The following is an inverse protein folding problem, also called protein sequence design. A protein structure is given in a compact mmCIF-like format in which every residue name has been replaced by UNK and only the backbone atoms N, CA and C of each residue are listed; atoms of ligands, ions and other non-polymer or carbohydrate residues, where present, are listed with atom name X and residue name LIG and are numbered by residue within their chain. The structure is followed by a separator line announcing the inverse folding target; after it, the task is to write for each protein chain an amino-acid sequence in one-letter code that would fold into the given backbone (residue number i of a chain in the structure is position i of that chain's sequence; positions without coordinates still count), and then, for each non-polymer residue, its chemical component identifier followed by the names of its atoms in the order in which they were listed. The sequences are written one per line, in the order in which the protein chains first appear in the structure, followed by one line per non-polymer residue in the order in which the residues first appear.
data_IF_933467382972
#
_entry.id   IF_933467382972
#
_cell.length_a   1.000
_cell.length_b   1.000
_cell.length_c   1.000
_cell.angle_alpha   90.00
_cell.angle_beta   90.00
_cell.angle_gamma   90.00
#
_symmetry.space_group_name_H-M   'P 1'
#
loop_
_entity.id
_entity.type
_entity.pdbx_description
1 polymer ?
#
# COMPACT_ATOMS: atom_id res chain seq x y z
N UNK A 1 0.47 -32.09 -8.59
CA UNK A 1 0.13 -31.02 -7.65
C UNK A 1 0.08 -32.09 -6.34
N UNK A 2 0.45 -33.05 -7.07
CA UNK A 2 0.25 -34.68 -5.52
C UNK A 2 1.66 -34.76 -4.60
N UNK A 3 2.55 -34.36 -5.86
CA UNK A 3 4.06 -34.40 -4.81
C UNK A 3 4.73 -33.42 -3.78
N UNK A 4 4.04 -32.40 -3.70
CA UNK A 4 4.09 -31.15 -2.70
C UNK A 4 3.69 -31.52 -1.26
N UNK A 5 2.99 -32.92 -1.38
CA UNK A 5 2.61 -33.00 0.18
C UNK A 5 3.14 -34.26 0.63
N UNK A 6 4.33 -34.71 0.10
CA UNK A 6 5.23 -35.83 0.77
C UNK A 6 6.08 -35.13 1.90
N UNK A 7 6.93 -34.03 1.47
CA UNK A 7 7.67 -33.42 1.91
C UNK A 7 7.82 -33.01 3.28
N UNK A 8 6.09 -32.48 3.56
CA UNK A 8 5.83 -32.32 4.95
C UNK A 8 5.50 -32.97 5.92
N UNK A 9 5.38 -34.11 5.32
CA UNK A 9 5.37 -35.45 6.42
C UNK A 9 6.34 -35.88 7.13
N UNK A 10 7.70 -35.76 6.22
CA UNK A 10 8.91 -36.30 6.61
C UNK A 10 9.67 -35.65 7.56
N UNK A 11 9.64 -34.66 7.46
CA UNK A 11 10.08 -33.36 8.43
C UNK A 11 9.48 -33.89 9.48
N UNK A 12 7.65 -34.02 10.23
CA UNK A 12 7.20 -34.12 11.23
C UNK A 12 7.48 -35.64 11.90
N UNK A 13 7.91 -36.69 11.67
CA UNK A 13 8.92 -37.86 12.05
C UNK A 13 9.91 -37.60 13.06
N UNK A 14 10.70 -36.49 12.59
CA UNK A 14 11.99 -36.31 12.88
C UNK A 14 12.20 -35.33 14.28
N UNK A 15 11.17 -35.06 14.74
CA UNK A 15 11.01 -34.47 15.99
C UNK A 15 10.82 -34.75 17.13
N UNK A 16 11.04 -34.94 18.59
CA UNK A 16 11.47 -35.04 19.52
C UNK A 16 10.13 -34.88 20.35
N UNK A 17 9.43 -35.62 20.70
CA UNK A 17 8.04 -35.92 21.57
C UNK A 17 7.85 -34.52 22.14
N UNK A 18 7.91 -33.75 22.51
CA UNK A 18 7.50 -32.59 23.44
C UNK A 18 7.17 -31.32 22.51
N UNK A 19 7.76 -31.70 20.99
CA UNK A 19 7.40 -30.54 20.31
C UNK A 19 6.12 -31.02 19.37
N UNK A 20 6.09 -32.32 19.76
CA UNK A 20 4.77 -32.97 18.57
C UNK A 20 3.53 -32.39 18.99
N UNK A 21 3.55 -31.86 20.64
CA UNK A 21 1.79 -31.62 20.87
C UNK A 21 2.07 -30.49 20.49
N UNK A 22 2.63 -29.38 19.94
CA UNK A 22 2.53 -27.75 20.07
C UNK A 22 2.39 -27.92 18.76
N UNK A 23 2.69 -28.83 18.05
CA UNK A 23 2.32 -28.52 15.90
C UNK A 23 0.86 -29.38 15.41
N UNK A 24 0.34 -29.84 16.59
CA UNK A 24 -0.75 -30.69 16.08
C UNK A 24 -1.87 -29.48 16.67
N UNK A 25 -1.49 -28.89 17.62
CA UNK A 25 -2.43 -27.17 18.25
C UNK A 25 -2.36 -26.62 16.89
N UNK A 26 -1.27 -26.04 16.28
CA UNK A 26 -0.98 -25.02 15.66
C UNK A 26 -1.25 -25.35 13.93
N UNK A 27 -1.45 -26.59 13.54
CA UNK A 27 -2.04 -27.30 12.04
C UNK A 27 -3.93 -27.78 12.62
N UNK A 28 -4.24 -27.79 13.64
CA UNK A 28 -5.74 -27.77 13.58
C UNK A 28 -6.01 -26.32 13.71
N UNK A 29 -5.17 -25.61 14.09
CA UNK A 29 -6.01 -23.64 14.24
C UNK A 29 -5.90 -23.45 12.07
N UNK A 30 -4.87 -23.50 11.41
CA UNK A 30 -4.52 -23.09 10.44
C UNK A 30 -5.58 -24.37 9.22
N UNK A 31 -6.32 -25.09 9.86
CA UNK A 31 -7.12 -25.92 9.09
C UNK A 31 -9.01 -25.15 8.94
N UNK A 32 -8.96 -25.20 10.59
CA UNK A 32 -10.19 -24.16 10.99
C UNK A 32 -10.12 -22.70 10.36
N UNK A 33 -9.41 -22.21 10.12
CA UNK A 33 -9.33 -20.69 9.40
C UNK A 33 -9.62 -20.52 7.67
N UNK A 34 -9.00 -22.01 7.15
CA UNK A 34 -9.22 -21.88 5.88
C UNK A 34 -10.67 -22.28 5.15
N UNK A 35 -11.60 -23.21 6.27
CA UNK A 35 -12.80 -24.05 5.90
C UNK A 35 -13.95 -22.45 6.47
N UNK A 36 -13.43 -21.51 7.30
CA UNK A 36 -14.27 -20.50 7.16
C UNK A 36 -14.89 -19.43 6.53
N UNK A 37 -13.04 -19.30 5.64
CA UNK A 37 -13.03 -18.63 4.34
C UNK A 37 -13.61 -19.05 2.88
N UNK A 38 -14.35 -20.17 2.99
CA UNK A 38 -14.20 -20.68 1.63
C UNK A 38 -16.30 -20.96 1.75
N UNK A 39 -17.00 -20.90 1.98
CA UNK A 39 -18.21 -21.29 2.63
C UNK A 39 -19.25 -19.72 2.61
N UNK A 40 -18.72 -18.56 2.55
CA UNK A 40 -19.25 -17.41 2.73
C UNK A 40 -19.49 -16.38 1.87
N UNK A 41 -19.75 -16.96 0.53
CA UNK A 41 -19.89 -15.83 -0.40
C UNK A 41 -20.95 -15.77 -1.24
N UNK A 42 -22.16 -15.60 -0.34
CA UNK A 42 -23.08 -15.43 -1.39
C UNK A 42 -24.27 -14.91 -0.22
N UNK A 43 -24.65 -13.32 -0.15
CA UNK A 43 -25.58 -12.40 1.10
C UNK A 43 -24.77 -12.14 2.42
N UNK A 44 -23.80 -11.51 2.05
CA UNK A 44 -23.53 -10.62 3.13
C UNK A 44 -24.75 -9.19 3.17
N UNK A 45 -25.67 -9.32 3.76
CA UNK A 45 -27.06 -8.72 4.27
C UNK A 45 -26.21 -7.18 4.67
N UNK A 46 -26.89 -6.20 4.29
CA UNK A 46 -26.28 -4.51 4.55
C UNK A 46 -26.42 -4.16 6.32
N UNK A 47 -26.89 -5.33 7.30
CA UNK A 47 -27.25 -4.97 8.28
C UNK A 47 -25.56 -5.72 9.38
N UNK A 48 -25.03 -6.33 8.89
CA UNK A 48 -23.80 -6.57 9.48
C UNK A 48 -22.16 -5.52 9.39
N UNK A 49 -22.53 -4.18 9.23
CA UNK A 49 -21.35 -3.26 9.49
C UNK A 49 -22.19 -2.89 10.17
N UNK A 50 -22.87 -2.65 11.42
CA UNK A 50 -23.14 -1.66 12.56
C UNK A 50 -22.94 -2.66 13.71
N UNK A 51 -22.88 -4.14 14.12
CA UNK A 51 -22.73 -4.57 14.68
C UNK A 51 -21.03 -5.60 15.04
N UNK A 52 -20.28 -5.40 14.30
CA UNK A 52 -18.74 -5.69 14.38
C UNK A 52 -18.28 -5.68 15.23
N UNK A 53 -18.55 -4.15 16.53
CA UNK A 53 -17.97 -3.29 17.14
C UNK A 53 -18.08 -4.10 18.73
N UNK A 54 -18.85 -4.95 18.85
CA UNK A 54 -19.09 -5.50 20.23
C UNK A 54 -19.47 -7.20 20.24
N UNK A 55 -17.67 -8.01 20.12
CA UNK A 55 -17.96 -9.30 20.52
C UNK A 55 -16.69 -9.02 21.76
N UNK A 56 -17.17 -9.28 22.59
CA UNK A 56 -16.43 -9.15 24.01
C UNK A 56 -15.31 -10.74 24.06
N UNK A 57 -14.16 -10.03 24.24
CA UNK A 57 -13.03 -11.46 24.16
C UNK A 57 -12.90 -11.55 26.16
N UNK A 58 -14.05 -12.01 26.61
CA UNK A 58 -13.85 -12.96 28.21
C UNK A 58 -13.06 -14.06 28.08
N UNK A 59 -11.68 -13.82 28.55
CA UNK A 59 -10.52 -14.54 28.67
C UNK A 59 -10.02 -14.53 29.98
N UNK A 60 -10.81 -14.99 31.49
CA UNK A 60 -10.39 -14.65 32.54
C UNK A 60 -9.39 -15.52 32.60
N UNK A 61 -8.12 -15.27 33.64
CA UNK A 61 -7.30 -15.83 34.37
C UNK A 61 -6.19 -14.71 35.52
N UNK A 62 -6.51 -14.74 36.46
CA UNK A 62 -5.58 -13.94 37.35
C UNK A 62 -4.17 -13.88 37.71
N UNK A 63 -3.66 -12.90 37.80
CA UNK A 63 -2.60 -12.91 38.34
C UNK A 63 -2.43 -11.43 39.97
N UNK A 64 -2.49 -11.71 41.16
CA UNK A 64 -2.49 -10.53 41.85
C UNK A 64 -1.14 -9.42 42.11
N UNK A 65 -1.25 -8.59 41.88
CA UNK A 65 -0.24 -7.57 42.47
C UNK A 65 -0.86 -5.71 42.22
N UNK A 66 -0.89 -5.85 43.47
CA UNK A 66 -1.53 -5.07 44.19
C UNK A 66 -0.33 -3.20 44.18
N UNK A 67 -0.69 -2.32 43.14
CA UNK A 67 -0.47 -1.09 42.80
C UNK A 67 -1.24 -0.55 42.66
N UNK A 68 -1.36 0.31 43.63
CA UNK A 68 -2.48 1.81 43.35
C UNK A 68 -2.21 2.83 42.38
N UNK A 69 -2.81 2.00 40.78
CA UNK A 69 -2.83 3.59 39.42
C UNK A 69 -4.01 4.51 40.18
N UNK A 70 -3.39 5.59 40.07
CA UNK A 70 -4.36 6.68 40.10
C UNK A 70 -5.06 6.75 38.76
N UNK A 71 -6.31 6.83 39.36
CA UNK A 71 -7.63 7.10 37.87
C UNK A 71 -7.19 8.28 36.89
N UNK A 72 -6.61 7.72 36.42
CA UNK A 72 -6.34 9.26 35.06
C UNK A 72 -7.65 9.47 34.21
N UNK A 73 -8.47 10.36 34.77
CA UNK A 73 -9.81 10.45 34.36
C UNK A 73 -9.60 11.13 33.19
N UNK A 74 -10.13 9.63 32.30
CA UNK A 74 -10.12 10.07 30.56
C UNK A 74 -11.09 10.74 30.24
N UNK A 75 -10.57 11.93 30.36
CA UNK A 75 -11.38 12.52 29.28
C UNK A 75 -11.80 12.16 27.88
N UNK A 76 -12.98 11.66 27.54
CA UNK A 76 -13.66 11.21 26.67
C UNK A 76 -13.31 12.30 24.84
N UNK A 77 -12.61 11.54 24.29
CA UNK A 77 -11.97 12.18 23.16
C UNK A 77 -13.13 12.79 22.57
N UNK A 78 -13.27 14.12 21.81
CA UNK A 78 -13.93 15.07 21.63
C UNK A 78 -14.51 14.66 19.90
N UNK A 79 -15.79 14.51 19.70
CA UNK A 79 -15.80 13.58 18.69
C UNK A 79 -15.64 14.44 17.56
N UNK A 80 -14.84 14.07 16.38
CA UNK A 80 -14.10 14.37 15.58
C UNK A 80 -15.36 15.34 14.63
N UNK A 81 -15.28 16.82 14.43
CA UNK A 81 -15.82 16.91 13.88
C UNK A 81 -15.78 17.11 12.25
N UNK A 82 -17.11 16.86 11.71
CA UNK A 82 -17.00 16.26 10.39
C UNK A 82 -16.69 17.58 9.42
N UNK A 83 -15.98 17.22 8.88
CA UNK A 83 -14.85 18.66 7.76
C UNK A 83 -14.82 17.79 6.00
N UNK A 84 -15.49 18.38 5.18
CA UNK A 84 -14.96 18.32 4.22
C UNK A 84 -13.58 18.62 3.55
N UNK A 85 -12.63 19.58 3.78
CA UNK A 85 -11.25 20.03 3.63
C UNK A 85 -10.67 18.30 3.57
N UNK A 86 -10.23 17.75 4.27
CA UNK A 86 -9.16 16.74 4.20
C UNK A 86 -9.90 15.72 2.72
N UNK A 87 -11.17 15.82 2.33
CA UNK A 87 -10.96 15.40 1.32
C UNK A 87 -10.70 15.76 0.39
N UNK A 88 -11.16 17.11 0.03
CA UNK A 88 -10.91 18.03 -1.16
C UNK A 88 -9.19 17.72 -0.96
N UNK A 89 -8.47 18.06 -0.13
CA UNK A 89 -7.05 17.93 0.08
C UNK A 89 -6.45 16.64 -0.72
N UNK A 90 -7.31 15.21 -0.76
CA UNK A 90 -7.04 14.14 -1.01
C UNK A 90 -7.39 14.08 -2.47
N UNK A 91 -8.56 14.79 -2.72
CA UNK A 91 -8.93 15.36 -4.19
C UNK A 91 -7.62 15.40 -5.27
N UNK A 92 -7.21 16.75 -4.74
CA UNK A 92 -6.42 17.94 -5.52
C UNK A 92 -5.29 16.73 -5.38
N UNK A 93 -4.53 15.97 -4.50
CA UNK A 93 -3.49 15.69 -3.94
C UNK A 93 -3.54 14.36 -5.28
N UNK A 94 -4.80 13.76 -4.99
CA UNK A 94 -4.30 12.46 -6.30
C UNK A 94 -4.37 13.25 -7.91
N UNK A 95 -5.50 14.69 -7.68
CA UNK A 95 -4.99 15.19 -9.19
C UNK A 95 -3.00 15.71 -9.48
N UNK A 96 -2.75 16.13 -8.51
CA UNK A 96 -1.37 16.16 -8.50
C UNK A 96 0.05 15.20 -9.13
N UNK A 97 -0.97 14.14 -8.47
CA UNK A 97 0.02 12.81 -8.37
C UNK A 97 0.21 12.41 -9.72
N UNK A 98 -1.02 12.66 -10.67
CA UNK A 98 -1.44 11.90 -11.87
C UNK A 98 -0.88 12.60 -13.40
N UNK A 99 -0.85 14.20 -12.58
CA UNK A 99 -0.19 15.54 -13.40
C UNK A 99 1.32 15.40 -13.18
N UNK A 100 1.85 14.46 -12.40
CA UNK A 100 3.50 14.45 -12.22
C UNK A 100 3.88 13.33 -11.89
N UNK A 101 2.52 12.36 -12.77
CA UNK A 101 3.31 10.59 -12.36
C UNK A 101 4.40 9.92 -13.28
N UNK A 102 5.18 10.95 -13.92
CA UNK A 102 6.88 10.48 -14.68
C UNK A 102 7.46 10.78 -13.77
N UNK A 103 7.67 12.41 -13.19
CA UNK A 103 8.61 12.51 -12.25
C UNK A 103 8.31 11.38 -10.36
N UNK A 104 7.00 11.18 -10.35
CA UNK A 104 6.87 11.02 -9.38
C UNK A 104 7.55 8.95 -9.35
N UNK A 105 7.29 8.58 -10.03
CA UNK A 105 7.60 6.90 -10.66
C UNK A 105 9.33 6.86 -11.21
N UNK A 106 9.98 7.81 -11.75
CA UNK A 106 10.92 7.86 -12.00
C UNK A 106 12.14 8.81 -11.09
N UNK A 107 13.18 7.92 -10.90
CA UNK A 107 14.10 8.80 -10.16
C UNK A 107 15.60 8.55 -10.71
N UNK A 108 15.81 9.98 -10.91
CA UNK A 108 17.22 9.62 -11.82
C UNK A 108 18.35 10.41 -11.02
N UNK A 109 19.39 9.56 -11.22
CA UNK A 109 20.63 10.30 -10.43
C UNK A 109 22.16 9.64 -11.30
N UNK A 110 22.84 10.71 -10.90
CA UNK A 110 23.90 10.89 -11.37
C UNK A 110 24.75 9.78 -11.48
N UNK A 111 24.85 8.65 -12.34
CA UNK A 111 25.35 7.77 -12.05
C UNK A 111 26.83 7.62 -11.30
N UNK A 112 27.19 7.65 -10.19
CA UNK A 112 28.39 7.35 -9.46
C UNK A 112 29.49 6.68 -10.11
N UNK A 113 30.13 7.50 -10.47
CA UNK A 113 31.46 6.73 -11.25
C UNK A 113 32.18 5.52 -10.64
N UNK A 114 32.17 4.21 -10.30
CA UNK A 114 32.60 3.09 -9.51
C UNK A 114 34.24 3.39 -8.73
N UNK A 115 34.53 3.74 -7.78
CA UNK A 115 35.43 4.53 -6.78
C UNK A 115 36.35 3.78 -7.20
N UNK A 116 36.44 2.38 -7.47
CA UNK A 116 37.29 1.04 -7.82
C UNK A 116 38.10 1.66 -8.95
N UNK A 117 37.17 1.86 -10.09
CA UNK A 117 37.36 2.40 -11.68
C UNK A 117 38.64 3.99 -11.48
N UNK A 118 38.04 4.76 -10.57
CA UNK A 118 39.07 6.01 -10.21
C UNK A 118 40.38 5.05 -9.52
N UNK A 119 40.68 4.39 -8.89
CA UNK A 119 42.06 4.25 -7.99
C UNK A 119 43.16 3.59 -9.01
N UNK A 120 44.03 4.49 -8.97
CA UNK A 120 45.47 4.56 -10.16
C UNK A 120 45.84 3.55 -10.57
N UNK A 121 46.05 2.54 -10.03
CA UNK A 121 46.12 1.35 -10.79
C UNK A 121 45.69 0.68 -12.05
N UNK A 122 44.36 1.40 -12.23
CA UNK A 122 44.00 0.96 -13.83
C UNK A 122 43.32 2.01 -15.14
N UNK A 123 44.50 2.70 -14.62
CA UNK A 123 44.73 4.22 -15.28
C UNK A 123 45.05 4.50 -17.19
N UNK A 124 45.47 2.98 -17.56
CA UNK A 124 45.73 2.64 -18.61
C UNK A 124 43.77 2.25 -19.62
N UNK A 125 43.19 1.35 -18.81
CA UNK A 125 41.65 0.78 -19.07
C UNK A 125 41.01 1.88 -18.94
N UNK A 126 41.30 2.70 -17.54
CA UNK A 126 40.22 3.87 -17.73
C UNK A 126 40.24 4.69 -19.03
N UNK A 127 41.43 4.81 -19.58
CA UNK A 127 41.82 5.54 -20.59
C UNK A 127 41.17 4.71 -21.92
N UNK A 128 41.33 3.99 -21.88
CA UNK A 128 40.60 2.90 -23.19
C UNK A 128 39.34 3.22 -23.23
N UNK A 129 38.79 2.87 -21.92
CA UNK A 129 37.17 2.43 -21.77
C UNK A 129 36.31 3.82 -22.01
N UNK A 130 36.34 4.95 -21.56
CA UNK A 130 36.61 6.46 -21.46
C UNK A 130 37.08 7.45 -22.86
N UNK A 131 37.76 6.36 -23.70
CA UNK A 131 37.76 6.94 -24.49
C UNK A 131 36.46 6.63 -25.98
N UNK A 132 36.41 5.32 -25.69
CA UNK A 132 34.85 4.67 -25.95
C UNK A 132 33.38 5.12 -25.78
N UNK A 133 33.74 5.43 -24.10
CA UNK A 133 32.25 6.11 -23.60
C UNK A 133 32.74 7.22 -23.23
N UNK A 134 31.96 8.52 -24.45
CA UNK A 134 32.18 9.81 -24.47
C UNK A 134 32.32 10.07 -22.62
N UNK A 135 33.06 9.85 -21.62
CA UNK A 135 32.58 9.93 -20.02
C UNK A 135 33.37 11.10 -19.88
N UNK A 136 34.09 12.02 -20.63
CA UNK A 136 34.83 13.18 -20.27
C UNK A 136 34.81 14.58 -20.98
N UNK A 137 33.59 14.48 -21.80
CA UNK A 137 33.07 16.00 -22.17
C UNK A 137 32.03 16.40 -21.63
N UNK A 138 32.57 17.62 -20.65
CA UNK A 138 31.90 18.09 -19.39
C UNK A 138 30.30 18.29 -19.02
N UNK A 139 29.91 18.53 -20.73
CA UNK A 139 28.52 18.73 -21.10
C UNK A 139 27.71 17.41 -20.76
N UNK A 140 28.16 15.97 -20.86
CA UNK A 140 27.39 14.65 -20.47
C UNK A 140 27.53 13.67 -19.44
N UNK A 141 27.13 14.46 -18.03
CA UNK A 141 27.00 13.40 -17.06
C UNK A 141 25.66 12.43 -17.10
N UNK A 142 26.25 11.21 -17.55
CA UNK A 142 25.34 10.04 -17.64
C UNK A 142 24.59 9.91 -16.45
N UNK A 143 23.15 10.26 -16.79
CA UNK A 143 21.76 10.26 -15.75
C UNK A 143 21.68 9.00 -15.62
N UNK A 144 21.76 8.35 -15.07
CA UNK A 144 20.77 6.48 -15.21
C UNK A 144 19.58 7.01 -14.08
N UNK A 145 18.63 6.82 -14.89
CA UNK A 145 17.06 6.55 -14.48
C UNK A 145 16.59 5.28 -13.89
N UNK A 146 15.92 5.03 -12.55
CA UNK A 146 15.61 4.27 -12.32
C UNK A 146 13.95 3.99 -12.04
N UNK A 147 13.09 3.20 -12.72
CA UNK A 147 12.09 2.99 -12.01
C UNK A 147 11.34 3.14 -10.70
N UNK A 148 10.74 3.99 -9.63
CA UNK A 148 10.35 3.93 -8.00
C UNK A 148 8.63 3.51 -7.97
N UNK A 149 8.86 3.31 -6.71
CA UNK A 149 7.11 3.07 -6.40
C UNK A 149 7.02 3.74 -5.10
N UNK A 150 7.88 4.27 -4.52
CA UNK A 150 7.98 4.59 -3.24
C UNK A 150 7.37 5.87 -3.33
N UNK A 151 7.18 6.67 -3.67
CA UNK A 151 6.50 7.75 -3.99
C UNK A 151 5.05 7.99 -3.86
N UNK A 152 5.07 6.93 -4.99
CA UNK A 152 3.34 6.72 -4.89
C UNK A 152 2.89 5.92 -4.10
N UNK A 153 3.36 5.05 -3.62
CA UNK A 153 3.23 4.30 -2.27
C UNK A 153 2.76 5.18 -0.62
N UNK A 154 3.85 6.39 -0.90
CA UNK A 154 3.88 7.18 -0.06
C UNK A 154 2.47 8.40 -0.08
N UNK A 155 2.77 8.31 -1.12
CA UNK A 155 1.26 9.34 -1.60
C UNK A 155 0.23 8.97 -1.19
N UNK A 156 -0.26 7.48 -1.76
CA UNK A 156 -1.18 6.99 -1.37
C UNK A 156 -1.82 6.38 0.25
N UNK A 157 -0.54 6.45 0.74
CA UNK A 157 -0.88 6.49 2.15
C UNK A 157 -0.52 5.40 2.99
N UNK A 158 -0.06 4.30 2.01
CA UNK A 158 0.41 2.42 2.45
C UNK A 158 1.83 2.50 3.32
N UNK A 159 2.54 3.40 3.78
CA UNK A 159 3.22 3.54 4.24
C UNK A 159 2.79 4.00 5.50
N UNK A 160 1.64 4.54 5.75
CA UNK A 160 1.61 5.16 6.87
C UNK A 160 1.92 6.69 7.29
N UNK A 161 2.45 7.25 5.81
CA UNK A 161 2.82 8.23 6.07
C UNK A 161 2.06 8.97 4.23
N UNK A 162 1.94 10.07 4.30
CA UNK A 162 1.43 10.78 2.68
C UNK A 162 -0.15 11.68 3.44
N UNK A 163 -0.35 12.38 2.63
CA UNK A 163 -2.21 12.83 2.88
C UNK A 163 -3.29 12.22 2.27
N UNK A 164 -3.30 10.81 1.76
CA UNK A 164 -4.32 9.78 2.24
C UNK A 164 -4.52 9.16 3.26
N UNK A 165 -4.03 9.13 3.97
CA UNK A 165 -3.35 8.15 5.51
C UNK A 165 -4.96 8.79 5.99
N UNK A 166 -5.83 7.33 6.25
CA UNK A 166 -6.50 7.52 6.93
C UNK A 166 -8.07 8.06 6.37
N UNK A 167 -8.15 8.62 4.94
CA UNK A 167 -9.24 9.10 4.43
C UNK A 167 -10.40 7.87 4.38
N UNK A 168 -10.23 6.49 4.14
CA UNK A 168 -11.15 6.16 4.69
C UNK A 168 -12.03 6.48 5.62
N UNK A 169 -11.68 6.89 6.82
CA UNK A 169 -12.18 7.43 8.25
C UNK A 169 -12.80 8.59 7.96
N UNK A 170 -12.14 9.45 7.54
CA UNK A 170 -12.74 11.11 7.27
C UNK A 170 -14.04 10.91 5.70
N UNK A 171 -13.76 10.06 5.23
CA UNK A 171 -14.82 9.90 4.65
C UNK A 171 -15.97 9.47 4.90
N UNK A 172 -16.17 8.53 5.78
CA UNK A 172 -17.29 7.66 6.93
C UNK A 172 -17.63 9.08 7.52
N UNK A 173 -16.76 9.83 7.86
CA UNK A 173 -17.17 10.57 9.18
C UNK A 173 -17.63 12.00 8.10
N UNK A 174 -17.49 11.90 7.08
CA UNK A 174 -18.22 13.51 6.10
C UNK A 174 -19.76 12.59 5.54
N UNK A 175 -20.06 11.74 6.08
CA UNK A 175 -21.18 11.04 5.70
C UNK A 175 -22.32 11.81 6.48
N UNK A 176 -22.25 12.35 8.06
CA UNK A 176 -22.88 13.11 8.84
C UNK A 176 -22.78 14.67 8.29
N UNK A 177 -22.33 14.99 7.16
CA UNK A 177 -22.46 16.24 6.23
C UNK A 177 -23.71 16.08 4.98
N UNK A 178 -24.16 15.20 5.01
CA UNK A 178 -24.74 14.69 3.26
C UNK A 178 -26.36 15.36 3.92
N UNK A 179 -26.98 15.85 3.00
CA UNK A 179 -28.44 17.13 3.70
C UNK A 179 -29.49 15.85 2.81
N UNK A 180 -28.77 15.64 1.78
CA UNK A 180 -30.03 14.81 0.92
C UNK A 180 -29.95 13.40 1.55
N UNK A 181 -31.11 13.04 1.98
CA UNK A 181 -30.97 11.39 2.19
C UNK A 181 -31.16 10.34 0.99
N UNK A 182 -31.74 11.09 -0.28
CA UNK A 182 -32.03 10.22 -1.41
C UNK A 182 -30.60 9.99 -2.12
N UNK A 183 -29.79 10.26 -1.55
CA UNK A 183 -28.63 9.88 -2.27
C UNK A 183 -27.58 9.67 -1.22
N UNK A 184 -28.22 9.01 -0.30
CA UNK A 184 -27.06 8.02 0.56
C UNK A 184 -26.81 6.67 -0.27
N UNK A 185 -27.32 6.31 -0.80
CA UNK A 185 -26.66 5.34 -1.45
C UNK A 185 -25.94 5.35 -2.91
N UNK A 186 -26.18 6.31 -3.28
CA UNK A 186 -24.88 6.77 -4.54
C UNK A 186 -23.64 6.87 -3.78
N UNK A 187 -23.53 8.10 -2.47
CA UNK A 187 -22.41 8.55 -1.42
C UNK A 187 -21.79 6.83 -1.03
N UNK A 188 -22.63 6.15 -0.57
CA UNK A 188 -21.97 4.72 -0.21
C UNK A 188 -21.86 4.30 -1.20
N UNK A 189 -21.85 4.08 -2.35
CA UNK A 189 -21.44 3.19 -3.61
C UNK A 189 -20.08 3.58 -4.31
N UNK A 190 -19.97 5.32 -3.84
CA UNK A 190 -19.16 5.89 -4.19
C UNK A 190 -17.97 5.69 -3.70
N UNK A 191 -18.03 5.09 -1.98
CA UNK A 191 -17.33 5.58 -0.85
C UNK A 191 -16.49 4.59 -1.29
N UNK A 192 -17.44 3.02 -1.32
CA UNK A 192 -16.94 2.00 -1.76
C UNK A 192 -16.10 1.55 -3.07
N UNK A 193 -16.35 1.98 -3.88
CA UNK A 193 -15.72 1.96 -5.24
C UNK A 193 -14.58 2.77 -5.26
N UNK A 194 -14.08 4.17 -4.53
CA UNK A 194 -12.91 4.92 -3.87
C UNK A 194 -12.08 4.34 -2.91
N UNK A 195 -12.37 3.15 -2.21
CA UNK A 195 -11.69 2.37 -1.30
C UNK A 195 -11.62 1.53 -2.20
N UNK A 196 -12.09 0.72 -2.88
CA UNK A 196 -11.62 -0.41 -3.77
C UNK A 196 -10.49 -0.25 -4.89
N UNK A 197 -10.61 0.30 -5.43
CA UNK A 197 -9.36 1.60 -6.20
C UNK A 197 -8.76 1.78 -5.82
N UNK A 198 -8.66 2.56 -4.80
CA UNK A 198 -7.61 3.04 -3.63
C UNK A 198 -6.58 1.77 -3.19
N UNK A 199 -7.27 0.45 -2.77
CA UNK A 199 -7.10 -0.49 -2.36
C UNK A 199 -6.37 -1.32 -3.36
N UNK A 200 -6.72 -1.31 -4.62
CA UNK A 200 -5.96 -1.64 -6.12
C UNK A 200 -5.11 -0.95 -6.33
N UNK A 201 -4.81 0.15 -6.31
CA UNK A 201 -3.53 0.76 -6.81
C UNK A 201 -2.62 0.52 -5.87
N UNK A 202 -2.83 0.75 -4.44
CA UNK A 202 -1.80 0.12 -3.46
C UNK A 202 -1.20 -0.88 -3.67
N UNK A 203 -1.75 -2.27 -3.73
CA UNK A 203 -1.19 -3.50 -4.35
C UNK A 203 -0.75 -3.51 -5.52
N UNK A 204 -0.66 -2.80 -6.67
CA UNK A 204 -0.30 -2.50 -7.84
C UNK A 204 1.10 -2.05 -7.74
N UNK A 205 0.80 -0.56 -7.11
CA UNK A 205 2.29 -0.05 -6.49
C UNK A 205 3.05 -0.69 -5.87
N UNK A 206 2.83 -1.67 -4.96
CA UNK A 206 3.65 -2.63 -4.12
C UNK A 206 4.52 -3.47 -5.18
N UNK A 207 3.48 -3.85 -6.17
CA UNK A 207 3.84 -5.62 -6.88
C UNK A 207 4.77 -4.56 -7.65
N UNK A 208 4.24 -3.47 -8.32
CA UNK A 208 5.47 -2.96 -9.07
C UNK A 208 7.19 -2.41 -8.68
N UNK A 209 7.14 -2.51 -7.17
CA UNK A 209 8.52 -2.57 -6.94
C UNK A 209 9.60 -4.33 -6.47
N UNK A 210 9.00 -4.96 -6.98
CA UNK A 210 9.16 -6.47 -7.21
C UNK A 210 9.51 -6.62 -8.88
N UNK A 211 8.95 -6.02 -9.42
CA UNK A 211 8.92 -5.93 -10.84
C UNK A 211 10.83 -5.62 -11.44
N UNK A 212 10.84 -6.40 -12.31
CA UNK A 212 12.78 -6.70 -12.62
C UNK A 212 12.84 -5.16 -14.29
N UNK A 213 11.49 -4.62 -14.13
CA UNK A 213 12.12 -3.34 -14.99
C UNK A 213 11.77 -2.66 -13.57
N UNK A 214 11.74 -2.53 -12.69
CA UNK A 214 11.88 -1.50 -11.80
C UNK A 214 13.51 -1.68 -11.58
N UNK A 215 14.67 -2.44 -11.95
CA UNK A 215 15.31 -3.21 -11.06
C UNK A 215 16.51 -2.28 -12.47
N UNK A 216 16.08 -2.32 -13.37
CA UNK A 216 17.05 -2.04 -14.68
C UNK A 216 17.28 -0.37 -14.64
N UNK A 217 18.21 0.13 -14.90
CA UNK A 217 18.21 1.53 -14.77
C UNK A 217 18.42 1.51 -16.35
N UNK A 218 17.88 2.77 -17.07
CA UNK A 218 17.65 3.61 -18.34
C UNK A 218 18.60 4.43 -18.34
N UNK A 219 18.70 4.62 -19.70
CA UNK A 219 18.79 6.30 -19.90
C UNK A 219 17.84 7.10 -20.19
N UNK A 220 18.51 8.63 -19.80
CA UNK A 220 17.52 9.59 -19.54
C UNK A 220 17.00 10.03 -20.82
N UNK A 221 15.62 10.04 -21.21
CA UNK A 221 14.85 10.06 -22.41
C UNK A 221 14.72 8.53 -22.86
N UNK A 222 14.54 7.21 -23.17
CA UNK A 222 14.50 6.02 -23.55
C UNK A 222 12.82 6.21 -22.73
N UNK A 223 11.99 5.58 -23.81
CA UNK A 223 10.26 6.16 -22.60
C UNK A 223 9.50 4.80 -23.46
N UNK A 224 10.17 3.80 -23.59
CA UNK A 224 9.75 2.62 -24.29
C UNK A 224 9.54 1.88 -23.24
N UNK A 225 8.55 2.46 -22.19
CA UNK A 225 8.31 1.68 -21.18
C UNK A 225 7.10 0.76 -21.03
N UNK A 226 7.32 -0.27 -20.78
CA UNK A 226 5.96 -1.11 -20.95
C UNK A 226 4.71 -0.74 -20.52
N UNK A 227 3.80 -0.40 -21.52
CA UNK A 227 2.28 0.25 -20.59
C UNK A 227 1.35 -0.87 -20.07
N UNK A 228 2.11 -2.35 -20.18
CA UNK A 228 1.32 -3.27 -19.13
C UNK A 228 2.14 -3.31 -17.55
N UNK A 229 3.27 -2.69 -17.51
CA UNK A 229 3.15 -2.75 -16.07
C UNK A 229 2.68 -2.78 -14.87
N UNK A 230 2.39 -2.80 -13.89
CA UNK A 230 2.06 -3.04 -12.43
C UNK A 230 2.05 -1.40 -11.98
N UNK A 231 2.61 -0.85 -12.77
CA UNK A 231 3.29 0.60 -12.35
C UNK A 231 2.01 1.26 -12.97
N UNK A 232 1.81 1.19 -14.29
CA UNK A 232 0.80 2.31 -15.16
C UNK A 232 -0.36 1.28 -15.01
N UNK A 233 -1.12 -0.06 -14.31
CA UNK A 233 -2.02 -0.44 -13.73
C UNK A 233 -2.36 0.83 -12.28
N UNK A 234 -1.25 0.65 -11.88
CA UNK A 234 -1.46 1.22 -10.92
C UNK A 234 -2.01 2.85 -10.92
N UNK A 235 -1.71 3.25 -11.93
CA UNK A 235 -1.74 4.55 -12.43
C UNK A 235 -3.55 4.82 -12.49
N UNK A 236 -3.95 4.16 -13.13
CA UNK A 236 -5.28 3.31 -14.07
C UNK A 236 -6.33 3.53 -12.46
N UNK A 237 -5.81 2.94 -11.64
CA UNK A 237 -6.31 2.41 -10.71
C UNK A 237 -6.76 3.96 -9.89
N UNK A 238 -5.61 4.63 -9.85
CA UNK A 238 -5.77 5.88 -9.53
C UNK A 238 -6.48 6.84 -10.05
N UNK A 239 -6.41 6.59 -11.30
CA UNK A 239 -7.75 7.64 -12.29
C UNK A 239 -9.26 6.88 -11.94
N UNK A 240 -8.81 5.88 -11.49
CA UNK A 240 -10.78 4.99 -10.86
C UNK A 240 -10.85 5.61 -9.43
N UNK A 241 -10.45 5.99 -8.47
CA UNK A 241 -10.16 6.52 -7.53
C UNK A 241 -10.50 7.74 -7.15
N UNK A 242 -9.84 8.43 -8.25
CA UNK A 242 -9.59 10.20 -8.34
C UNK A 242 -11.18 10.52 -9.05
N UNK A 243 -11.78 9.70 -9.80
CA UNK A 243 -13.34 9.79 -10.33
C UNK A 243 -14.01 9.30 -9.17
N UNK A 244 -13.92 8.47 -8.27
CA UNK A 244 -14.63 8.01 -7.07
C UNK A 244 -14.69 9.27 -6.19
N UNK A 245 -13.65 9.77 -5.84
CA UNK A 245 -13.78 10.99 -4.73
C UNK A 245 -13.88 12.02 -5.26
N UNK A 246 -14.23 12.51 -6.39
CA UNK A 246 -14.74 13.56 -7.23
C UNK A 246 -16.35 13.85 -7.21
N UNK A 247 -16.63 12.51 -7.55
CA UNK A 247 -18.21 11.83 -7.13
C UNK A 247 -18.48 12.48 -5.74
N UNK A 248 -17.79 11.86 -4.78
CA UNK A 248 -17.98 12.38 -3.64
C UNK A 248 -18.22 13.51 -3.03
N UNK A 249 -17.33 14.73 -3.52
CA UNK A 249 -17.30 16.01 -3.81
C UNK A 249 -18.10 16.59 -3.98
N UNK A 250 -18.27 16.21 -5.22
CA UNK A 250 -19.79 16.56 -6.11
C UNK A 250 -21.28 16.63 -4.75
N UNK A 251 -21.26 14.78 -4.17
CA UNK A 251 -22.50 15.24 -3.35
C UNK A 251 -22.19 16.01 -2.14
N UNK A 252 -21.32 16.20 -1.63
CA UNK A 252 -21.17 17.22 -0.12
C UNK A 252 -20.90 18.47 -0.82
N UNK A 253 -20.57 18.83 -1.33
CA UNK A 253 -21.20 20.06 -1.95
C UNK A 253 -22.44 20.99 -2.62
N UNK A 254 -23.00 20.21 -3.04
CA UNK A 254 -24.34 20.15 -3.60
C UNK A 254 -25.46 20.42 -2.77
N UNK A 255 -25.56 20.12 -1.69
CA UNK A 255 -25.96 20.31 0.08
C UNK A 255 -25.53 21.67 0.59
#
# INVERSE_FOLDING_TARGET
KIVANITHITVFLSLPDSMRASWVVASSLLILFKTSLLNGLSHITRRAWLTASSAAVSSAVLSCATGSSAVAKSSAPDKPVPSIEPIKDAQETLGKLLENWKTATVDCTFADVPRELLEAKNKELLLEKASTFALFDKSVSVETCKTTNRIVRDYLGATGKGPLVGIDKKIRIALDLLEDPDRLDEYVTASEAFSQALAKATSLAYAAGQDFDSQNNFEKGDSDRNDNSNLEQSRRAIEEAKKAIDGIVGMLQSG
#
